data_IF_562329580884
#
_entry.id   IF_562329580884
#
_cell.length_a   1.000
_cell.length_b   1.000
_cell.length_c   1.000
_cell.angle_alpha   90.00
_cell.angle_beta   90.00
_cell.angle_gamma   90.00
#
_symmetry.space_group_name_H-M   'P 1'
#
loop_
_entity.id
_entity.type
_entity.pdbx_description
1 polymer ?
#
# COMPACT_ATOMS: atom_id res chain seq x y z
N UNK A 1 2.58 12.98 2.33
CA UNK A 1 1.44 11.94 3.17
C UNK A 1 1.07 10.90 2.22
N UNK A 2 1.23 9.58 2.53
CA UNK A 2 1.12 8.52 1.76
C UNK A 2 -0.18 8.18 1.03
N UNK A 3 -0.44 7.55 0.37
CA UNK A 3 -1.97 7.66 -0.39
C UNK A 3 -3.04 6.18 0.66
N UNK A 4 -3.90 6.33 0.90
CA UNK A 4 -4.99 5.72 1.44
C UNK A 4 -6.00 5.58 0.78
N UNK A 5 -6.29 4.73 -0.42
CA UNK A 5 -7.55 4.30 -1.14
C UNK A 5 -8.28 4.01 0.04
N UNK A 6 -9.63 5.14 -0.73
CA UNK A 6 -10.98 5.54 0.24
C UNK A 6 -12.10 4.59 -0.37
N UNK A 7 -11.61 4.11 -1.59
CA UNK A 7 -12.71 3.32 -2.15
C UNK A 7 -12.25 2.52 -3.43
N UNK A 8 -13.14 1.29 -4.05
CA UNK A 8 -12.78 0.72 -5.10
C UNK A 8 -13.05 1.56 -6.11
N UNK A 9 -12.91 2.40 -6.58
CA UNK A 9 -12.97 3.25 -7.64
C UNK A 9 -11.57 4.13 -8.12
N UNK A 10 -11.00 4.66 -6.25
CA UNK A 10 -9.78 5.36 -6.21
C UNK A 10 -8.48 4.14 -6.37
N UNK A 11 -8.91 2.73 -5.67
CA UNK A 11 -8.22 1.60 -5.86
C UNK A 11 -7.96 1.67 -7.10
N UNK A 12 -9.02 1.17 -8.14
CA UNK A 12 -8.87 0.83 -9.57
C UNK A 12 -8.12 2.04 -10.28
N UNK A 13 -8.84 3.82 -10.37
CA UNK A 13 -7.75 4.31 -10.76
C UNK A 13 -6.14 4.13 -10.16
N UNK A 14 -5.58 4.13 -9.28
CA UNK A 14 -4.56 4.09 -9.10
C UNK A 14 -3.77 2.73 -9.61
N UNK A 15 -4.17 1.44 -9.56
CA UNK A 15 -4.09 0.62 -10.23
C UNK A 15 -4.06 0.57 -12.18
N UNK A 16 -4.67 1.17 -12.45
CA UNK A 16 -4.70 2.15 -14.20
C UNK A 16 -3.59 2.87 -14.21
N UNK A 17 -2.94 3.64 -13.01
CA UNK A 17 -2.03 4.78 -13.75
C UNK A 17 -0.59 4.02 -13.04
N UNK A 18 -0.51 3.18 -12.70
CA UNK A 18 0.92 2.38 -11.95
C UNK A 18 0.59 0.88 -12.35
N UNK A 19 0.07 0.53 -13.21
CA UNK A 19 0.59 -0.68 -13.65
C UNK A 19 1.75 -0.84 -14.82
N UNK A 20 2.90 -0.11 -14.80
CA UNK A 20 3.90 -0.39 -15.19
C UNK A 20 5.25 -0.84 -13.96
N UNK A 21 5.09 -0.15 -12.77
CA UNK A 21 6.05 -0.35 -11.93
C UNK A 21 5.14 -0.46 -10.45
N UNK A 22 6.03 -1.07 -9.64
CA UNK A 22 5.68 -0.99 -8.11
C UNK A 22 5.82 0.33 -7.51
N UNK A 23 4.58 0.22 -6.75
CA UNK A 23 4.59 1.94 -5.78
C UNK A 23 4.16 1.65 -4.57
N UNK A 24 4.85 2.06 -3.62
CA UNK A 24 4.85 2.22 -2.11
C UNK A 24 3.54 2.81 -1.89
N UNK A 25 2.46 2.65 -0.79
CA UNK A 25 1.46 3.04 -0.54
C UNK A 25 1.74 3.37 1.30
N UNK A 26 0.67 4.15 1.89
CA UNK A 26 0.25 4.44 2.79
C UNK A 26 -0.02 3.50 3.80
N UNK A 27 0.56 2.33 3.80
CA UNK A 27 0.21 0.89 4.21
C UNK A 27 1.27 0.00 5.07
N UNK A 28 1.27 -0.14 5.93
CA UNK A 28 2.20 -0.77 7.28
C UNK A 28 1.65 -1.85 7.73
N UNK A 29 2.54 -2.95 8.19
CA UNK A 29 2.70 -4.06 9.00
C UNK A 29 2.93 -3.65 10.27
N UNK A 30 1.86 -3.62 11.54
CA UNK A 30 2.26 -3.90 13.15
C UNK A 30 2.78 -5.08 13.63
N UNK A 31 3.64 -5.50 14.16
CA UNK A 31 4.44 -6.55 14.53
C UNK A 31 3.74 -6.98 15.80
N UNK A 32 3.53 -5.96 16.83
CA UNK A 32 3.48 -5.89 18.09
C UNK A 32 1.16 -6.67 17.98
N UNK A 33 0.77 -6.05 16.66
CA UNK A 33 -0.43 -6.24 16.69
C UNK A 33 -1.14 -7.28 15.60
N UNK A 34 0.38 -7.57 14.50
CA UNK A 34 -0.33 -8.91 13.71
C UNK A 34 -0.88 -8.36 12.97
N UNK A 35 -0.92 -7.38 12.40
CA UNK A 35 -1.96 -6.60 11.47
C UNK A 35 -1.41 -5.73 10.92
N UNK A 36 -2.46 -5.30 9.66
CA UNK A 36 -1.96 -4.08 8.48
C UNK A 36 -2.68 -2.88 9.04
N UNK A 37 -2.22 -1.95 9.34
CA UNK A 37 -2.54 -0.22 9.65
C UNK A 37 -2.33 0.82 8.09
N UNK A 38 -3.14 1.56 7.94
CA UNK A 38 -3.06 2.25 7.20
C UNK A 38 -2.15 3.34 7.88
N UNK A 39 -1.38 4.94 7.40
CA UNK A 39 -0.59 5.64 7.93
C UNK A 39 -1.54 6.30 8.67
N UNK A 40 -2.97 6.74 8.30
CA UNK A 40 -3.68 7.14 9.51
C UNK A 40 -4.38 6.03 10.55
N UNK A 41 -4.03 5.11 11.49
CA UNK A 41 -3.41 4.21 12.10
C UNK A 41 -5.30 3.55 11.89
N UNK A 42 -5.57 3.66 10.94
CA UNK A 42 -7.21 2.89 10.26
C UNK A 42 -6.90 1.39 10.02
N UNK A 43 -6.99 0.59 10.59
CA UNK A 43 -6.99 -1.45 10.09
C UNK A 43 -7.39 -1.21 8.49
N UNK A 44 -6.88 -1.91 7.78
CA UNK A 44 -6.57 -2.67 6.37
C UNK A 44 -7.39 -4.01 6.89
N UNK A 45 -8.28 -3.96 5.72
CA UNK A 45 -9.81 -5.42 5.84
C UNK A 45 -9.48 -5.88 4.64
N UNK A 46 -8.38 -5.89 3.93
CA UNK A 46 -7.85 -6.37 2.66
C UNK A 46 -7.17 -7.26 2.98
N UNK A 47 -6.41 -8.29 1.66
CA UNK A 47 -5.59 -9.20 1.74
C UNK A 47 -4.38 -8.46 0.87
N UNK A 48 -3.59 -9.04 2.15
CA UNK A 48 -1.34 -8.50 1.25
C UNK A 48 -1.29 -10.07 0.93
N UNK A 49 -0.68 -10.11 -0.77
CA UNK A 49 -0.29 -11.47 -0.58
C UNK A 49 1.21 -11.32 -0.65
N UNK A 50 1.85 -12.34 -1.10
CA UNK A 50 3.68 -12.37 -0.56
C UNK A 50 4.04 -11.89 1.03
N UNK A 51 3.56 -11.86 1.74
CA UNK A 51 3.58 -11.67 3.33
C UNK A 51 5.28 -12.69 3.73
N UNK A 52 5.88 -11.82 4.08
CA UNK A 52 7.44 -12.70 4.31
C UNK A 52 7.63 -11.86 5.96
N UNK A 53 8.26 -12.88 6.91
CA UNK A 53 8.50 -12.25 8.09
C UNK A 53 9.85 -11.06 7.03
N UNK A 54 9.70 -9.95 7.98
CA UNK A 54 9.99 -8.42 7.62
C UNK A 54 9.80 -7.64 6.31
N UNK A 55 8.61 -8.07 5.86
CA UNK A 55 8.13 -7.37 4.71
C UNK A 55 6.99 -6.31 5.21
N UNK A 56 7.39 -5.60 5.80
CA UNK A 56 6.49 -4.63 6.56
C UNK A 56 5.69 -3.77 5.85
N UNK A 57 6.31 -3.42 4.99
CA UNK A 57 5.38 -2.31 3.82
C UNK A 57 4.99 -3.04 2.51
N UNK A 58 4.25 -1.70 1.96
CA UNK A 58 3.31 -2.58 0.84
C UNK A 58 3.57 -1.73 -0.37
N UNK A 59 3.65 -2.06 -1.57
CA UNK A 59 3.32 -1.46 -3.04
C UNK A 59 2.19 -2.25 -3.99
N UNK A 60 2.01 -1.37 -4.96
CA UNK A 60 0.64 -1.90 -5.45
C UNK A 60 1.46 -1.46 -7.14
N UNK A 61 0.66 -1.73 -8.26
CA UNK A 61 1.00 -1.45 -9.44
C UNK A 61 0.96 -2.72 -10.41
N UNK A 62 2.96 -2.97 -10.89
CA UNK A 62 2.66 -4.26 -11.71
C UNK A 62 1.83 -5.41 -11.29
N UNK A 63 1.32 -5.47 -10.40
CA UNK A 63 0.35 -6.74 -9.99
C UNK A 63 -1.29 -5.93 -9.63
N UNK A 64 -2.29 -6.56 -9.61
CA UNK A 64 -3.91 -5.55 -9.41
C UNK A 64 -3.53 -6.18 -7.46
N UNK A 65 -2.88 -6.54 -7.31
CA UNK A 65 -2.54 -6.87 -5.71
C UNK A 65 -2.29 -6.30 -4.73
N UNK A 66 -2.04 -6.19 -3.20
CA UNK A 66 -0.92 -5.35 -2.27
C UNK A 66 -0.02 -6.31 -2.02
N UNK A 67 1.07 -6.08 -2.70
CA UNK A 67 2.33 -7.05 -2.48
C UNK A 67 2.81 -6.45 -1.11
N UNK A 68 3.39 -7.18 -0.37
CA UNK A 68 4.13 -7.18 0.58
C UNK A 68 5.78 -6.84 0.51
N UNK A 69 6.25 -5.80 0.55
CA UNK A 69 7.67 -5.63 0.32
C UNK A 69 8.64 -4.96 1.80
N UNK A 70 10.06 -5.11 1.55
CA UNK A 70 10.84 -4.39 2.10
C UNK A 70 10.65 -3.44 2.02
N UNK A 71 10.73 -2.56 3.44
CA UNK A 71 10.41 -1.00 3.54
C UNK A 71 11.59 -0.10 3.16
N UNK A 72 12.96 -0.98 2.82
CA UNK A 72 14.39 -0.41 2.51
C UNK A 72 14.70 -0.31 0.82
N UNK A 73 13.93 -0.90 0.23
CA UNK A 73 13.99 -1.02 -0.98
C UNK A 73 13.51 0.21 -1.81
N UNK A 74 13.98 0.47 -2.93
CA UNK A 74 13.87 1.51 -3.83
C UNK A 74 12.82 1.39 -5.02
N UNK A 75 11.53 1.99 -4.19
CA UNK A 75 10.53 2.37 -5.05
C UNK A 75 10.10 3.58 -5.13
N UNK A 76 8.97 3.68 -6.34
CA UNK A 76 8.52 4.97 -6.01
C UNK A 76 7.20 5.16 -5.40
N UNK A 77 7.07 6.01 -4.81
CA UNK A 77 5.88 6.51 -3.97
C UNK A 77 4.48 6.58 -4.47
N UNK A 78 3.53 6.88 -3.99
CA UNK A 78 2.00 7.42 -4.09
C UNK A 78 1.80 8.47 -2.93
N UNK A 79 1.80 9.84 -3.01
CA UNK A 79 1.07 10.81 -2.23
C UNK A 79 -0.20 11.15 -1.80
N UNK A 80 -1.23 11.70 -1.27
CA UNK A 80 -2.24 11.71 -1.56
C UNK A 80 -2.66 12.96 -0.96
N UNK A 81 -3.60 13.96 -1.28
CA UNK A 81 -3.87 15.05 -0.31
C UNK A 81 -5.76 15.23 -0.88
N UNK A 82 -6.64 15.56 -0.04
CA UNK A 82 -7.59 16.56 -0.45
C UNK A 82 -7.54 17.41 -1.59
N UNK A 83 -8.78 17.18 -2.64
CA UNK A 83 -8.44 18.21 -3.07
C UNK A 83 -9.25 19.60 -2.70
N UNK A 84 -9.05 20.87 -3.06
CA UNK A 84 -9.28 21.79 -2.23
C UNK A 84 -10.65 22.18 -3.65
#
# INVERSE_FOLDING_TARGET
RASVPQGATEQKFLQDITAAEKYFIGLLYQNAEKRWYWINNSIFNGNVTNHHQNFNCVTIGLTKTFDSALCDTEYRWICEKRAK
#
